data_IF_718747972382
#
_entry.id   IF_718747972382
#
_cell.length_a   1.000
_cell.length_b   1.000
_cell.length_c   1.000
_cell.angle_alpha   90.00
_cell.angle_beta   90.00
_cell.angle_gamma   90.00
#
_symmetry.space_group_name_H-M   'P 1'
#
loop_
_entity.id
_entity.type
_entity.pdbx_description
1 polymer ?
#
# COMPACT_ATOMS: atom_id res chain seq x y z
N UNK A 1 -6.42 -14.95 -32.28
CA UNK A 1 -5.20 -15.66 -31.44
C UNK A 1 -4.55 -14.69 -30.52
N UNK A 2 -3.74 -13.92 -31.06
CA UNK A 2 -3.02 -13.41 -29.86
C UNK A 2 -3.61 -12.22 -29.17
N UNK A 3 -4.62 -11.56 -29.10
CA UNK A 3 -5.43 -11.13 -28.52
C UNK A 3 -6.08 -11.51 -27.38
N UNK A 4 -6.79 -12.89 -27.65
CA UNK A 4 -6.78 -13.89 -26.17
C UNK A 4 -5.73 -14.45 -25.26
N UNK A 5 -4.44 -14.18 -25.94
CA UNK A 5 -3.41 -14.72 -24.67
C UNK A 5 -2.48 -12.84 -24.08
N UNK A 6 -3.00 -11.77 -25.05
CA UNK A 6 -3.16 -10.43 -23.89
C UNK A 6 -3.57 -10.43 -23.11
N UNK A 7 -4.77 -10.77 -23.37
CA UNK A 7 -6.23 -10.69 -22.29
C UNK A 7 -5.95 -11.84 -20.57
N UNK A 8 -5.46 -12.97 -21.15
CA UNK A 8 -5.12 -13.91 -20.48
C UNK A 8 -3.98 -13.26 -19.35
N UNK A 9 -2.53 -12.45 -19.86
CA UNK A 9 -1.87 -12.42 -19.65
C UNK A 9 -2.11 -11.03 -18.42
N UNK A 10 -2.76 -10.00 -18.78
CA UNK A 10 -3.55 -9.17 -18.00
C UNK A 10 -4.33 -9.64 -17.18
N UNK A 11 -5.16 -10.47 -16.92
CA UNK A 11 -6.27 -11.20 -16.02
C UNK A 11 -4.87 -11.71 -15.17
N UNK A 12 -4.00 -12.31 -15.34
CA UNK A 12 -3.10 -13.02 -14.60
C UNK A 12 -2.28 -12.04 -13.63
N UNK A 13 -1.75 -11.31 -14.14
CA UNK A 13 -1.14 -9.89 -13.31
C UNK A 13 -1.92 -8.96 -12.73
N UNK A 14 -3.41 -9.05 -13.16
CA UNK A 14 -3.91 -8.67 -12.00
C UNK A 14 -4.34 -9.30 -10.61
N UNK A 15 -4.66 -10.48 -11.15
CA UNK A 15 -4.87 -11.57 -9.60
C UNK A 15 -3.72 -11.92 -9.08
N UNK A 16 -2.86 -11.89 -9.42
CA UNK A 16 -1.51 -11.79 -8.85
C UNK A 16 -0.67 -11.04 -7.92
N UNK A 17 -1.21 -9.69 -8.75
CA UNK A 17 -1.25 -8.55 -7.67
C UNK A 17 -1.97 -8.03 -6.83
N UNK A 18 -3.49 -8.59 -6.85
CA UNK A 18 -4.31 -8.99 -5.91
C UNK A 18 -4.10 -9.76 -4.80
N UNK A 19 -3.71 -10.84 -5.18
CA UNK A 19 -3.02 -11.75 -4.04
C UNK A 19 -1.31 -11.27 -3.31
N UNK A 20 -0.99 -10.60 -4.04
CA UNK A 20 0.27 -9.88 -3.14
C UNK A 20 -0.40 -8.84 -2.54
N UNK A 21 -1.08 -7.84 -2.80
CA UNK A 21 -2.17 -6.79 -1.77
C UNK A 21 -2.79 -7.34 -1.26
N UNK A 22 -3.45 -8.80 -1.04
CA UNK A 22 -4.25 -9.40 0.03
C UNK A 22 -3.21 -9.69 1.04
N UNK A 23 -2.15 -10.32 0.68
CA UNK A 23 -0.94 -11.28 1.74
C UNK A 23 -0.62 -9.93 2.51
N UNK A 24 -0.20 -9.10 2.15
CA UNK A 24 0.76 -7.73 1.98
C UNK A 24 -0.23 -6.32 2.79
N UNK A 25 -1.60 -6.19 2.56
CA UNK A 25 -2.53 -5.19 2.95
C UNK A 25 -2.39 -5.36 4.47
N UNK A 26 -3.00 -6.10 5.04
CA UNK A 26 -3.32 -6.97 6.41
C UNK A 26 -2.34 -6.46 7.47
N UNK A 27 -1.00 -7.03 6.63
CA UNK A 27 0.10 -6.75 8.11
C UNK A 27 0.64 -5.04 7.72
N UNK A 28 0.61 -4.55 6.16
CA UNK A 28 0.85 -3.06 6.55
C UNK A 28 0.07 -2.18 7.24
N UNK A 29 -1.79 -2.74 7.42
CA UNK A 29 -2.42 -1.93 7.96
C UNK A 29 -2.25 -2.19 10.04
N UNK A 30 -1.85 -3.33 10.13
CA UNK A 30 -1.00 -3.49 11.62
C UNK A 30 -0.35 -2.67 12.19
N UNK A 31 0.61 -1.98 11.16
CA UNK A 31 1.60 -1.19 11.69
C UNK A 31 1.43 0.29 11.19
N UNK A 32 0.44 0.71 10.73
CA UNK A 32 -0.50 1.61 10.85
C UNK A 32 -0.54 2.13 11.83
N UNK A 33 -0.09 2.88 13.09
CA UNK A 33 -0.17 3.16 14.17
C UNK A 33 0.20 2.86 15.25
N UNK A 34 1.32 1.71 14.52
CA UNK A 34 2.98 1.32 15.87
C UNK A 34 3.82 1.61 15.17
N UNK A 35 4.12 2.01 13.89
CA UNK A 35 5.43 2.46 14.04
C UNK A 35 6.02 4.03 14.30
N UNK A 36 7.30 3.86 15.02
CA UNK A 36 7.75 5.07 15.56
C UNK A 36 7.64 6.30 15.06
N UNK A 37 6.78 7.37 15.65
CA UNK A 37 6.52 8.70 14.99
C UNK A 37 4.96 8.73 15.16
N UNK A 38 4.17 7.72 14.32
CA UNK A 38 3.25 7.12 14.16
C UNK A 38 1.96 7.51 15.68
N UNK A 39 1.20 8.23 15.83
CA UNK A 39 0.72 9.09 16.94
C UNK A 39 -0.51 8.14 17.02
N UNK A 40 -1.03 7.09 18.22
CA UNK A 40 -2.60 7.12 18.58
C UNK A 40 -3.11 7.72 19.75
N UNK A 41 -3.54 7.87 20.17
CA UNK A 41 -4.81 8.76 20.91
C UNK A 41 -5.82 8.09 21.01
N UNK A 42 -6.10 6.76 22.11
CA UNK A 42 -7.37 6.02 22.21
C UNK A 42 -8.54 6.70 23.52
N UNK A 43 -9.04 7.10 23.70
CA UNK A 43 -10.20 7.40 24.47
C UNK A 43 -11.47 6.67 24.58
N UNK A 44 -12.07 6.59 25.62
CA UNK A 44 -13.35 5.35 25.67
C UNK A 44 -14.07 5.59 25.03
N UNK A 45 -14.57 6.42 23.98
CA UNK A 45 -15.58 6.95 23.00
C UNK A 45 -14.70 7.64 22.11
N UNK A 46 -13.37 7.76 21.84
CA UNK A 46 -13.16 8.26 20.42
C UNK A 46 -11.25 7.77 20.36
N UNK A 47 -11.25 7.17 19.19
CA UNK A 47 -9.82 6.93 18.80
C UNK A 47 -9.01 7.52 17.52
N UNK A 48 -8.03 8.62 17.96
CA UNK A 48 -7.57 9.60 17.28
C UNK A 48 -6.39 8.63 16.66
N UNK A 49 -6.01 8.50 15.17
CA UNK A 49 -5.20 8.36 14.65
C UNK A 49 -3.92 9.25 13.59
N UNK A 50 -2.65 9.42 13.77
CA UNK A 50 -2.22 10.82 13.39
C UNK A 50 -0.85 9.76 12.77
N UNK A 51 -0.96 9.66 11.29
CA UNK A 51 0.18 9.01 10.55
C UNK A 51 0.90 9.56 9.92
N UNK A 52 2.11 9.80 10.77
CA UNK A 52 3.25 11.30 10.50
C UNK A 52 4.07 10.01 9.69
N UNK A 53 4.65 8.99 9.94
CA UNK A 53 5.48 8.29 9.75
C UNK A 53 5.13 7.65 8.76
N UNK A 54 4.27 7.31 8.67
CA UNK A 54 3.67 6.09 7.71
C UNK A 54 3.40 7.62 6.05
N UNK A 55 2.80 8.61 6.24
CA UNK A 55 2.43 9.81 5.24
C UNK A 55 3.77 9.60 4.50
N UNK A 56 4.67 10.32 5.59
CA UNK A 56 6.43 10.27 5.08
C UNK A 56 6.88 9.21 4.30
N UNK A 57 6.81 7.69 4.80
CA UNK A 57 7.02 6.70 3.75
C UNK A 57 6.58 6.29 2.88
N UNK A 58 5.22 6.74 2.63
CA UNK A 58 4.50 6.65 1.50
C UNK A 58 5.04 7.72 0.72
N UNK A 59 5.24 9.10 0.40
CA UNK A 59 5.99 9.79 0.27
C UNK A 59 6.70 9.55 -0.82
N UNK A 60 7.55 9.40 0.43
CA UNK A 60 9.55 8.93 -0.68
C UNK A 60 8.89 8.14 -1.59
N UNK A 61 8.31 7.06 -0.96
CA UNK A 61 7.71 5.29 -2.07
C UNK A 61 7.31 6.05 -3.37
N UNK A 62 6.60 6.74 -3.44
CA UNK A 62 5.58 7.05 -4.47
C UNK A 62 6.86 8.28 -5.22
N UNK A 63 7.38 9.19 -4.43
CA UNK A 63 8.39 9.86 -5.26
C UNK A 63 9.41 8.95 -6.20
N UNK A 64 10.24 8.28 -5.30
CA UNK A 64 11.02 7.47 -6.44
C UNK A 64 10.31 6.63 -7.05
N UNK A 65 9.21 5.93 -7.39
CA UNK A 65 8.50 5.10 -8.30
C UNK A 65 8.18 6.21 -9.37
N UNK A 66 7.51 7.40 -9.41
CA UNK A 66 7.23 8.25 -10.21
C UNK A 66 8.41 8.85 -10.84
N UNK A 67 9.58 8.75 -10.29
CA UNK A 67 10.57 9.36 -10.76
C UNK A 67 11.34 8.23 -11.57
N UNK A 68 11.47 7.01 -11.36
CA UNK A 68 12.03 5.78 -12.00
C UNK A 68 11.17 5.27 -13.45
N UNK A 69 9.67 6.00 -13.37
CA UNK A 69 9.04 5.67 -14.26
C UNK A 69 8.75 6.59 -15.41
N UNK A 70 8.78 7.87 -14.93
CA UNK A 70 8.84 9.35 -15.73
C UNK A 70 10.84 9.37 -16.79
N UNK A 71 11.45 9.10 -15.68
CA UNK A 71 13.12 9.20 -16.07
C UNK A 71 13.44 7.51 -16.81
#
# INVERSE_FOLDING_TARGET
MNDLGKVLMIFGALIFLAGVLLIFLPPLFKWIGKLPGDILIKKDNATIFIPITSMIFISIVLTVLVNIVIY
#
